data_IF_601824352431
#
_entry.id   IF_601824352431
#
_cell.length_a   1.000
_cell.length_b   1.000
_cell.length_c   1.000
_cell.angle_alpha   90.00
_cell.angle_beta   90.00
_cell.angle_gamma   90.00
#
_symmetry.space_group_name_H-M   'P 1'
#
loop_
_entity.id
_entity.type
_entity.pdbx_description
1 polymer ?
#
# COMPACT_ATOMS: atom_id res chain seq x y z
N UNK A 1 8.24 13.28 -1.71
CA UNK A 1 7.63 12.15 -2.63
C UNK A 1 7.69 12.73 -4.11
N UNK A 2 8.16 11.95 -5.11
CA UNK A 2 8.70 12.12 -6.60
C UNK A 2 7.49 12.56 -6.95
N UNK A 3 7.24 13.95 -7.67
CA UNK A 3 6.02 14.35 -8.59
C UNK A 3 5.12 12.96 -9.38
N UNK A 4 3.89 12.47 -8.95
CA UNK A 4 3.19 11.47 -9.27
C UNK A 4 2.62 12.01 -10.53
N UNK A 5 3.29 11.66 -11.85
CA UNK A 5 3.28 12.05 -13.30
C UNK A 5 4.67 12.36 -14.10
N UNK A 6 4.34 11.97 -15.22
CA UNK A 6 5.42 12.67 -16.29
C UNK A 6 5.94 13.77 -16.23
N UNK A 7 7.48 13.88 -16.33
CA UNK A 7 8.07 14.83 -16.35
C UNK A 7 7.95 15.71 -17.58
N UNK A 8 8.09 17.14 -17.54
CA UNK A 8 7.69 18.05 -19.02
C UNK A 8 8.35 17.60 -20.20
N UNK A 9 9.69 17.01 -19.73
CA UNK A 9 10.59 16.43 -20.90
C UNK A 9 10.12 15.39 -21.37
N UNK A 10 9.29 14.26 -20.89
CA UNK A 10 9.02 13.07 -20.51
C UNK A 10 7.68 12.90 -21.85
N UNK A 11 6.92 14.05 -21.76
CA UNK A 11 5.57 14.41 -22.03
C UNK A 11 6.36 15.08 -23.69
N UNK A 12 7.23 16.24 -23.80
CA UNK A 12 7.31 16.57 -24.69
C UNK A 12 7.90 15.53 -25.92
N UNK A 13 8.83 14.67 -25.23
CA UNK A 13 9.06 13.46 -26.21
C UNK A 13 8.19 12.75 -26.67
N UNK A 14 7.02 12.30 -25.92
CA UNK A 14 5.71 11.71 -26.23
C UNK A 14 5.41 12.30 -27.70
N UNK A 15 4.83 13.44 -27.31
CA UNK A 15 4.06 14.94 -28.42
C UNK A 15 4.77 14.39 -29.57
N UNK A 16 5.97 14.81 -29.29
CA UNK A 16 6.77 14.94 -30.86
C UNK A 16 6.86 13.28 -31.58
N UNK A 17 6.63 11.96 -30.65
CA UNK A 17 7.23 11.35 -31.38
C UNK A 17 5.72 10.18 -31.55
N UNK A 18 4.75 10.51 -30.81
CA UNK A 18 3.99 9.69 -31.21
C UNK A 18 2.24 10.33 -31.48
N UNK A 19 2.69 11.91 -30.97
CA UNK A 19 1.35 12.87 -31.45
C UNK A 19 0.86 13.03 -30.01
N UNK A 20 0.25 14.70 -29.94
CA UNK A 20 -0.69 15.25 -29.23
C UNK A 20 -1.10 14.22 -28.36
N UNK A 21 -2.51 13.82 -29.33
CA UNK A 21 -3.40 12.94 -28.40
C UNK A 21 -2.79 11.87 -27.54
N UNK A 22 -1.96 10.64 -28.36
CA UNK A 22 -1.90 9.97 -27.53
C UNK A 22 -1.37 9.97 -26.30
N UNK A 23 0.18 11.24 -26.68
CA UNK A 23 0.95 11.74 -25.17
C UNK A 23 0.48 11.61 -24.27
N UNK A 24 -1.14 12.77 -24.48
CA UNK A 24 -2.22 13.10 -23.29
C UNK A 24 -2.65 12.28 -22.66
N UNK A 25 -2.89 11.26 -23.31
CA UNK A 25 -3.48 9.62 -23.19
C UNK A 25 -2.69 9.02 -21.79
N UNK A 26 -1.25 8.72 -22.27
CA UNK A 26 -0.36 7.84 -21.68
C UNK A 26 -0.21 8.96 -20.25
N UNK A 27 0.42 9.73 -20.63
CA UNK A 27 0.12 10.73 -19.48
C UNK A 27 -0.90 10.63 -18.10
N UNK A 28 -2.03 10.45 -18.64
CA UNK A 28 -3.09 10.42 -17.91
C UNK A 28 -3.09 8.91 -17.06
N UNK A 29 -3.19 7.88 -18.21
CA UNK A 29 -2.61 6.48 -17.75
C UNK A 29 -1.90 6.31 -16.37
N UNK A 30 -0.78 7.22 -16.80
CA UNK A 30 0.66 6.79 -16.00
C UNK A 30 0.41 7.47 -14.34
N UNK A 31 -0.45 8.57 -14.66
CA UNK A 31 -0.68 9.34 -13.23
C UNK A 31 -1.81 8.49 -12.40
N UNK A 32 -2.72 8.07 -13.24
CA UNK A 32 -3.76 6.84 -12.99
C UNK A 32 -2.77 5.79 -11.76
N UNK A 33 -2.19 4.93 -12.99
CA UNK A 33 -1.59 4.10 -11.94
C UNK A 33 -0.56 4.57 -11.01
N UNK A 34 -0.02 5.53 -10.84
CA UNK A 34 0.72 5.94 -10.16
C UNK A 34 0.01 6.48 -8.85
N UNK A 35 -1.34 6.69 -8.73
CA UNK A 35 -2.03 7.07 -7.80
C UNK A 35 -2.40 5.56 -7.66
N UNK A 36 -2.78 4.58 -8.17
CA UNK A 36 -3.23 3.22 -7.57
C UNK A 36 -2.16 2.52 -6.98
N UNK A 37 -1.31 2.53 -7.70
CA UNK A 37 0.20 2.24 -6.48
C UNK A 37 0.66 3.04 -5.22
N UNK A 38 -0.03 3.95 -5.17
CA UNK A 38 0.31 4.47 -4.10
C UNK A 38 -1.30 4.36 -2.73
N UNK A 39 -2.20 3.78 -3.56
CA UNK A 39 -3.32 3.44 -2.73
C UNK A 39 -3.13 1.84 -1.92
N UNK A 40 -1.98 1.13 -3.11
CA UNK A 40 -2.04 -0.66 -2.36
C UNK A 40 -0.45 -0.13 -1.90
N UNK A 41 0.45 0.68 -1.54
CA UNK A 41 1.05 1.04 -0.43
C UNK A 41 0.86 1.37 0.71
N UNK A 42 -0.21 2.01 0.27
CA UNK A 42 -0.96 2.78 1.89
C UNK A 42 -1.55 1.04 2.15
N UNK A 43 -2.25 0.58 1.39
CA UNK A 43 -2.94 -0.52 2.13
C UNK A 43 -2.16 -1.28 2.89
N UNK A 44 -1.21 -0.84 4.38
CA UNK A 44 -0.58 -1.79 4.96
C UNK A 44 -1.89 -2.61 5.37
N UNK A 45 -1.10 -4.35 5.69
CA UNK A 45 -1.67 -5.14 5.92
C UNK A 45 -2.57 -5.17 6.93
N UNK A 46 -3.63 -5.51 7.36
CA UNK A 46 -4.19 -4.70 8.73
C UNK A 46 -3.95 -6.37 9.45
N UNK A 47 -2.56 -6.23 10.31
CA UNK A 47 -2.05 -7.16 10.69
C UNK A 47 -3.44 -7.22 12.30
N UNK A 48 -4.46 -7.54 12.02
CA UNK A 48 -5.03 -8.16 13.53
C UNK A 48 -3.77 -8.76 14.45
N UNK A 49 -3.83 -8.49 15.48
CA UNK A 49 -2.67 -9.09 16.37
C UNK A 49 -3.90 -9.68 17.12
N UNK A 50 -3.65 -10.95 16.82
CA UNK A 50 -4.50 -11.63 17.78
C UNK A 50 -3.45 -12.11 19.16
N UNK A 51 -4.20 -12.09 20.17
CA UNK A 51 -4.00 -12.15 21.38
C UNK A 51 -4.29 -13.22 21.59
N UNK A 52 -3.77 -14.31 22.13
CA UNK A 52 -4.41 -15.97 22.82
C UNK A 52 -4.42 -15.32 24.09
N UNK A 53 -5.80 -15.51 24.63
CA UNK A 53 -5.73 -15.41 25.95
C UNK A 53 -5.15 -16.77 27.06
N UNK A 54 -4.86 -15.97 27.74
CA UNK A 54 -4.30 -17.21 28.48
C UNK A 54 -5.06 -17.78 29.64
N UNK A 55 -6.03 -18.70 28.93
CA UNK A 55 -7.29 -18.97 29.71
C UNK A 55 -6.15 -20.25 30.48
N UNK A 56 -6.09 -20.25 32.00
CA UNK A 56 -6.98 -20.40 33.19
C UNK A 56 -7.11 -19.83 34.41
N UNK A 57 -8.06 -20.36 34.85
CA UNK A 57 -8.74 -19.74 36.10
C UNK A 57 -8.46 -20.01 37.62
N UNK A 58 -9.13 -19.33 38.33
CA UNK A 58 -8.57 -19.63 39.61
C UNK A 58 -8.74 -20.80 40.57
N UNK A 59 -8.43 -21.40 42.00
CA UNK A 59 -8.31 -21.78 42.42
C UNK A 59 -8.67 -23.45 42.80
N UNK A 60 -7.65 -24.25 43.72
CA UNK A 60 -7.85 -25.18 44.60
C UNK A 60 -6.68 -25.98 44.94
N UNK A 61 -7.01 -26.27 46.11
CA UNK A 61 -5.95 -26.67 47.51
C UNK A 61 -5.19 -28.42 47.07
N UNK A 62 -3.81 -28.63 47.66
CA UNK A 62 -3.42 -29.93 47.75
C UNK A 62 -2.30 -29.77 48.92
N UNK A 63 -2.06 -30.97 49.59
CA UNK A 63 -1.90 -30.45 50.63
C UNK A 63 -0.21 -31.47 50.55
N UNK A 64 1.19 -30.87 51.07
CA UNK A 64 2.25 -31.60 51.49
C UNK A 64 2.37 -31.46 53.16
N UNK A 65 2.15 -32.41 54.00
CA UNK A 65 2.77 -32.58 55.62
C UNK A 65 4.16 -33.16 55.54
N UNK A 66 4.80 -32.66 55.65
CA UNK A 66 6.15 -33.36 56.36
C UNK A 66 7.10 -32.30 57.48
#
# INVERSE_FOLDING_TARGET
MKPSGLSYNSRKVLIVNIGDTAAIEIAELVAQMAAEIEKLRHIKVNITRIVFGISDPSHTIAEESV
#
